data_IF_860466795578
#
_entry.id   IF_860466795578
#
_cell.length_a   1.000
_cell.length_b   1.000
_cell.length_c   1.000
_cell.angle_alpha   90.00
_cell.angle_beta   90.00
_cell.angle_gamma   90.00
#
_symmetry.space_group_name_H-M   'P 1'
#
loop_
_entity.id
_entity.type
_entity.pdbx_description
1 polymer ?
2 non-polymer ?
3 water ?
#
# COMPACT_ATOMS: atom_id res chain seq x y z
N UNK A 1 -3.73 -2.21 -9.56
CA UNK A 1 -2.65 -2.80 -8.72
C UNK A 1 -2.27 -1.78 -7.62
N UNK A 2 -2.55 -2.13 -6.36
CA UNK A 2 -2.11 -1.37 -5.19
C UNK A 2 -0.74 -1.90 -4.77
N UNK A 3 0.18 -1.01 -4.44
CA UNK A 3 1.48 -1.45 -3.94
C UNK A 3 2.41 -2.00 -4.99
N UNK A 4 2.10 -1.75 -6.26
CA UNK A 4 2.91 -2.28 -7.34
C UNK A 4 3.99 -1.31 -7.78
N UNK A 5 4.44 -1.53 -9.02
CA UNK A 5 5.45 -0.67 -9.62
C UNK A 5 5.17 -0.60 -11.11
N UNK A 6 5.81 0.35 -11.79
CA UNK A 6 5.64 0.52 -13.24
C UNK A 6 6.29 -0.65 -13.95
N UNK A 7 5.53 -1.36 -14.76
CA UNK A 7 6.08 -2.49 -15.49
C UNK A 7 7.17 -1.97 -16.39
N UNK A 8 8.30 -2.66 -16.42
CA UNK A 8 9.39 -2.32 -17.33
C UNK A 8 8.93 -2.40 -18.78
N UNK A 9 9.73 -1.82 -19.68
CA UNK A 9 9.46 -1.86 -21.11
C UNK A 9 9.41 -3.31 -21.62
N UNK A 10 8.38 -3.59 -22.42
CA UNK A 10 8.09 -4.94 -22.94
C UNK A 10 8.38 -6.09 -21.98
N UNK A 11 7.96 -5.94 -20.73
CA UNK A 11 8.07 -7.06 -19.80
C UNK A 11 6.75 -7.81 -19.74
N UNK A 12 5.70 -7.21 -20.31
CA UNK A 12 4.36 -7.78 -20.28
C UNK A 12 3.68 -7.70 -21.66
N UNK A 13 4.29 -8.34 -22.68
CA UNK A 13 3.82 -8.16 -24.06
C UNK A 13 2.46 -8.78 -24.32
N UNK A 14 2.04 -9.67 -23.40
CA UNK A 14 0.78 -10.41 -23.53
C UNK A 14 -0.39 -9.69 -22.89
N UNK A 15 -0.13 -8.57 -22.22
CA UNK A 15 -1.20 -7.82 -21.57
C UNK A 15 -2.07 -7.10 -22.60
N UNK A 16 -3.39 -7.28 -22.52
CA UNK A 16 -4.32 -6.47 -23.31
C UNK A 16 -5.36 -5.78 -22.42
N UNK A 17 -6.04 -4.78 -22.96
CA UNK A 17 -7.15 -4.13 -22.28
C UNK A 17 -8.41 -4.38 -23.08
N UNK A 18 -9.53 -4.57 -22.39
CA UNK A 18 -10.82 -4.65 -23.05
C UNK A 18 -11.46 -3.28 -22.87
N UNK A 19 -12.17 -2.81 -23.89
CA UNK A 19 -12.58 -1.44 -23.94
C UNK A 19 -13.98 -1.35 -24.50
N UNK A 20 -14.75 -0.42 -23.95
CA UNK A 20 -16.00 0.03 -24.56
C UNK A 20 -15.87 1.53 -24.56
N UNK A 21 -15.09 2.03 -25.51
CA UNK A 21 -14.69 3.41 -25.47
C UNK A 21 -13.40 3.48 -24.68
N UNK A 22 -13.47 3.19 -23.39
CA UNK A 22 -12.27 3.11 -22.54
C UNK A 22 -12.13 1.73 -21.88
N UNK A 23 -10.99 1.49 -21.25
CA UNK A 23 -10.70 0.21 -20.61
C UNK A 23 -11.52 -0.06 -19.36
N UNK A 24 -12.15 -1.24 -19.31
CA UNK A 24 -12.92 -1.65 -18.16
C UNK A 24 -12.37 -2.93 -17.56
N UNK A 25 -11.43 -3.56 -18.26
CA UNK A 25 -10.85 -4.82 -17.81
C UNK A 25 -9.55 -5.11 -18.53
N UNK A 26 -8.76 -6.03 -17.97
CA UNK A 26 -7.58 -6.51 -18.66
C UNK A 26 -7.86 -7.85 -19.33
N UNK A 27 -6.82 -8.45 -19.92
CA UNK A 27 -6.94 -9.74 -20.56
C UNK A 27 -5.55 -10.21 -20.90
N UNK A 28 -5.43 -11.43 -21.41
CA UNK A 28 -4.13 -11.99 -21.76
C UNK A 28 -4.20 -12.60 -23.13
N UNK A 29 -3.22 -12.27 -23.97
CA UNK A 29 -3.13 -12.81 -25.32
C UNK A 29 -2.51 -14.22 -25.24
N UNK A 30 -3.32 -15.26 -25.52
CA UNK A 30 -2.87 -16.68 -25.43
C UNK A 30 -2.73 -17.39 -26.80
N UNK A 31 -3.07 -16.68 -27.87
CA UNK A 31 -2.98 -17.20 -29.21
C UNK A 31 -2.98 -15.95 -30.06
N UNK A 32 -2.42 -16.00 -31.27
CA UNK A 32 -2.42 -14.83 -32.17
C UNK A 32 -3.82 -14.27 -32.48
N UNK A 33 -4.85 -15.07 -32.17
CA UNK A 33 -6.20 -14.62 -32.39
C UNK A 33 -7.11 -14.74 -31.16
N UNK A 34 -6.54 -15.06 -30.00
CA UNK A 34 -7.39 -15.27 -28.82
C UNK A 34 -6.84 -14.66 -27.53
N UNK A 35 -7.77 -14.06 -26.79
CA UNK A 35 -7.49 -13.44 -25.52
C UNK A 35 -8.31 -14.16 -24.43
N UNK A 36 -7.69 -14.44 -23.29
CA UNK A 36 -8.43 -14.89 -22.12
C UNK A 36 -8.70 -13.70 -21.18
N UNK A 37 -9.92 -13.60 -20.67
CA UNK A 37 -10.24 -12.59 -19.67
C UNK A 37 -11.20 -13.19 -18.64
N UNK A 38 -11.73 -12.35 -17.76
CA UNK A 38 -12.70 -12.81 -16.77
C UNK A 38 -14.10 -12.79 -17.37
N UNK A 39 -14.92 -13.77 -17.00
CA UNK A 39 -16.27 -13.84 -17.50
C UNK A 39 -17.14 -12.70 -17.01
N UNK A 40 -16.80 -12.14 -15.86
CA UNK A 40 -17.56 -11.00 -15.39
C UNK A 40 -17.16 -9.67 -16.07
N UNK A 41 -16.22 -9.73 -17.01
CA UNK A 41 -15.84 -8.57 -17.82
C UNK A 41 -16.64 -8.58 -19.11
N UNK A 42 -17.53 -9.54 -19.19
CA UNK A 42 -18.33 -9.73 -20.39
C UNK A 42 -19.09 -8.49 -20.81
N UNK A 43 -19.03 -8.22 -22.11
CA UNK A 43 -19.93 -7.28 -22.74
C UNK A 43 -20.17 -7.85 -24.12
N UNK A 44 -21.20 -7.33 -24.76
CA UNK A 44 -21.63 -7.77 -26.08
C UNK A 44 -20.64 -7.38 -27.19
N UNK A 45 -20.12 -6.15 -27.09
CA UNK A 45 -19.17 -5.60 -28.05
C UNK A 45 -17.96 -5.12 -27.26
N UNK A 46 -16.79 -5.63 -27.63
CA UNK A 46 -15.54 -5.32 -26.95
C UNK A 46 -14.49 -5.02 -28.02
N UNK A 47 -13.79 -3.90 -27.85
CA UNK A 47 -12.59 -3.65 -28.64
C UNK A 47 -11.41 -4.03 -27.78
N UNK A 48 -10.57 -4.92 -28.29
CA UNK A 48 -9.35 -5.29 -27.57
C UNK A 48 -8.19 -4.45 -28.04
N UNK A 49 -7.38 -3.96 -27.12
CA UNK A 49 -6.19 -3.25 -27.55
C UNK A 49 -4.95 -3.94 -27.03
N UNK A 50 -3.97 -4.11 -27.93
CA UNK A 50 -2.72 -4.81 -27.65
C UNK A 50 -1.56 -3.84 -27.74
N UNK A 51 -0.49 -4.14 -27.04
CA UNK A 51 0.71 -3.34 -27.14
C UNK A 51 0.69 -2.01 -26.37
N UNK A 52 -0.32 -1.75 -25.54
CA UNK A 52 -0.33 -0.53 -24.73
C UNK A 52 0.56 -0.62 -23.50
N UNK A 53 1.27 0.46 -23.21
CA UNK A 53 1.95 0.60 -21.93
C UNK A 53 1.30 1.74 -21.15
N UNK A 54 1.44 2.94 -21.68
CA UNK A 54 0.72 4.11 -21.20
C UNK A 54 -0.65 4.04 -21.87
N UNK A 55 -1.70 3.84 -21.09
CA UNK A 55 -3.03 3.63 -21.67
C UNK A 55 -3.67 4.93 -22.17
N UNK A 56 -3.03 6.05 -21.85
CA UNK A 56 -3.50 7.36 -22.29
C UNK A 56 -2.80 7.82 -23.56
N UNK A 57 -1.50 7.56 -23.65
CA UNK A 57 -0.67 8.09 -24.73
C UNK A 57 -0.18 6.98 -25.63
N UNK A 58 -0.54 7.06 -26.91
CA UNK A 58 -0.04 6.12 -27.93
C UNK A 58 1.47 6.16 -27.94
N UNK A 59 2.09 5.01 -27.94
CA UNK A 59 3.53 4.95 -28.06
C UNK A 59 3.96 4.30 -29.35
N UNK A 60 2.98 3.79 -30.10
CA UNK A 60 3.26 3.37 -31.46
C UNK A 60 3.07 1.90 -31.76
N UNK A 61 3.07 1.07 -30.73
CA UNK A 61 2.92 -0.36 -30.94
C UNK A 61 1.53 -0.90 -30.64
N UNK A 62 0.55 -0.01 -30.52
CA UNK A 62 -0.80 -0.45 -30.18
C UNK A 62 -1.46 -1.12 -31.36
N UNK A 63 -2.29 -2.12 -31.06
CA UNK A 63 -3.18 -2.69 -32.06
C UNK A 63 -4.62 -2.63 -31.53
N UNK A 64 -5.51 -2.12 -32.36
CA UNK A 64 -6.92 -1.98 -32.01
C UNK A 64 -7.64 -3.05 -32.80
N UNK A 65 -8.20 -4.04 -32.11
CA UNK A 65 -8.89 -5.13 -32.79
C UNK A 65 -10.20 -5.43 -32.05
N UNK A 66 -11.31 -5.41 -32.76
CA UNK A 66 -12.60 -5.68 -32.17
C UNK A 66 -12.80 -7.18 -32.00
N UNK A 67 -13.46 -7.57 -30.92
CA UNK A 67 -13.73 -8.96 -30.67
C UNK A 67 -14.64 -9.49 -31.78
N UNK A 68 -14.33 -10.67 -32.29
CA UNK A 68 -15.22 -11.33 -33.24
C UNK A 68 -16.20 -12.19 -32.46
N UNK A 69 -15.72 -12.89 -31.44
CA UNK A 69 -16.56 -13.79 -30.67
C UNK A 69 -16.20 -13.63 -29.22
N UNK A 70 -17.22 -13.59 -28.37
CA UNK A 70 -17.03 -13.51 -26.91
C UNK A 70 -17.74 -14.72 -26.33
N UNK A 71 -16.95 -15.62 -25.79
CA UNK A 71 -17.47 -16.86 -25.27
C UNK A 71 -17.13 -16.95 -23.78
N UNK A 72 -18.11 -16.65 -22.94
CA UNK A 72 -17.97 -16.81 -21.50
C UNK A 72 -18.17 -18.26 -21.10
N UNK A 73 -17.42 -18.73 -20.11
CA UNK A 73 -17.54 -20.13 -19.69
C UNK A 73 -19.00 -20.47 -19.39
N UNK A 74 -19.51 -21.56 -20.00
CA UNK A 74 -20.95 -21.90 -19.96
C UNK A 74 -21.51 -22.01 -18.54
N UNK A 75 -20.65 -22.46 -17.63
CA UNK A 75 -21.01 -22.65 -16.22
C UNK A 75 -20.59 -21.49 -15.33
N UNK A 76 -20.42 -20.31 -15.93
CA UNK A 76 -20.06 -19.13 -15.17
C UNK A 76 -21.20 -18.80 -14.21
N UNK A 77 -20.84 -18.59 -12.95
CA UNK A 77 -21.81 -18.26 -11.92
C UNK A 77 -21.65 -16.79 -11.54
N UNK A 78 -22.64 -15.98 -11.88
CA UNK A 78 -22.65 -14.55 -11.57
C UNK A 78 -22.48 -14.23 -10.08
N UNK A 79 -23.26 -14.89 -9.24
CA UNK A 79 -23.25 -14.66 -7.79
C UNK A 79 -21.92 -15.04 -7.15
N UNK A 80 -21.45 -16.26 -7.39
CA UNK A 80 -20.24 -16.79 -6.75
C UNK A 80 -18.94 -16.48 -7.49
N UNK A 81 -19.06 -16.01 -8.74
CA UNK A 81 -17.92 -15.78 -9.64
C UNK A 81 -17.15 -17.05 -9.95
N UNK A 82 -17.84 -18.18 -9.84
CA UNK A 82 -17.29 -19.50 -10.13
C UNK A 82 -17.22 -19.63 -11.65
N UNK A 83 -16.08 -20.11 -12.15
CA UNK A 83 -15.85 -20.26 -13.58
C UNK A 83 -15.82 -18.89 -14.22
N UNK A 84 -15.12 -17.97 -13.56
CA UNK A 84 -15.01 -16.59 -14.02
C UNK A 84 -13.93 -16.52 -15.09
N UNK A 85 -14.29 -16.91 -16.31
CA UNK A 85 -13.33 -17.02 -17.40
C UNK A 85 -14.08 -16.91 -18.70
N UNK A 86 -13.43 -16.27 -19.67
CA UNK A 86 -14.05 -15.87 -20.93
C UNK A 86 -12.96 -15.79 -22.00
N UNK A 87 -13.29 -16.25 -23.20
CA UNK A 87 -12.35 -16.24 -24.33
C UNK A 87 -12.88 -15.26 -25.33
N UNK A 88 -11.99 -14.47 -25.91
CA UNK A 88 -12.37 -13.52 -26.94
C UNK A 88 -11.58 -13.85 -28.18
N UNK A 89 -12.27 -14.16 -29.28
CA UNK A 89 -11.61 -14.30 -30.56
C UNK A 89 -11.47 -12.92 -31.18
N UNK A 90 -10.26 -12.60 -31.64
CA UNK A 90 -10.01 -11.33 -32.28
C UNK A 90 -10.50 -11.39 -33.71
N UNK A 91 -11.04 -10.28 -34.21
CA UNK A 91 -11.56 -10.27 -35.57
C UNK A 91 -10.43 -10.43 -36.63
N UNK A 92 -9.21 -10.05 -36.28
CA UNK A 92 -8.05 -10.35 -37.11
C UNK A 92 -6.89 -10.85 -36.25
N UNK A 93 -5.92 -11.50 -36.88
CA UNK A 93 -4.74 -12.00 -36.17
C UNK A 93 -3.88 -10.86 -35.66
N UNK A 94 -3.56 -10.88 -34.38
CA UNK A 94 -2.64 -9.91 -33.85
C UNK A 94 -1.32 -10.11 -34.56
N UNK A 95 -0.55 -9.05 -34.63
CA UNK A 95 0.80 -9.08 -35.19
C UNK A 95 1.73 -9.30 -34.03
N UNK A 96 2.46 -10.40 -34.05
CA UNK A 96 3.37 -10.74 -32.97
C UNK A 96 4.73 -10.11 -33.23
N UNK A 97 5.23 -9.39 -32.24
CA UNK A 97 6.52 -8.74 -32.34
C UNK A 97 7.08 -8.74 -30.92
N UNK A 98 7.97 -7.81 -30.58
CA UNK A 98 8.55 -7.78 -29.23
C UNK A 98 7.64 -7.10 -28.22
N UNK A 99 6.67 -6.33 -28.72
CA UNK A 99 5.73 -5.58 -27.88
C UNK A 99 4.42 -6.32 -27.69
N UNK A 100 4.11 -7.20 -28.64
CA UNK A 100 2.89 -7.98 -28.59
C UNK A 100 3.21 -9.43 -28.82
N UNK A 101 3.05 -10.23 -27.78
CA UNK A 101 3.14 -11.66 -27.91
C UNK A 101 2.33 -12.38 -26.85
N UNK A 102 2.30 -13.71 -26.99
CA UNK A 102 1.39 -14.56 -26.27
C UNK A 102 2.00 -15.03 -24.99
N UNK A 103 1.17 -15.59 -24.13
CA UNK A 103 1.62 -16.20 -22.88
C UNK A 103 1.12 -17.65 -22.89
N UNK A 104 1.97 -18.55 -22.44
CA UNK A 104 1.69 -19.96 -22.39
C UNK A 104 0.63 -20.29 -21.35
N UNK A 105 -0.19 -21.30 -21.63
CA UNK A 105 -1.13 -21.81 -20.62
C UNK A 105 -0.37 -22.69 -19.64
N UNK A 106 -0.96 -22.98 -18.47
CA UNK A 106 -0.20 -23.74 -17.47
C UNK A 106 -0.23 -25.27 -17.67
N UNK A 107 0.91 -25.89 -17.42
CA UNK A 107 0.99 -27.35 -17.54
C UNK A 107 0.69 -28.06 -16.20
N UNK A 108 0.73 -27.32 -15.11
CA UNK A 108 0.43 -27.85 -13.78
C UNK A 108 -0.28 -26.74 -13.03
N UNK A 109 -1.13 -27.09 -12.04
CA UNK A 109 -1.81 -26.05 -11.26
C UNK A 109 -0.81 -25.22 -10.45
N UNK A 110 -1.25 -24.07 -9.93
CA UNK A 110 -0.35 -23.16 -9.21
C UNK A 110 0.22 -23.80 -7.95
N UNK A 111 1.52 -23.65 -7.76
CA UNK A 111 2.22 -24.28 -6.66
C UNK A 111 2.44 -23.26 -5.56
N UNK A 112 1.95 -23.57 -4.38
CA UNK A 112 2.03 -22.67 -3.24
C UNK A 112 3.45 -22.13 -3.05
N UNK A 113 3.55 -20.82 -2.87
CA UNK A 113 4.83 -20.18 -2.70
C UNK A 113 5.38 -19.59 -3.98
N UNK A 114 4.97 -20.13 -5.14
CA UNK A 114 5.42 -19.65 -6.44
C UNK A 114 5.18 -18.15 -6.64
N UNK A 115 6.24 -17.46 -7.08
CA UNK A 115 6.16 -16.03 -7.38
C UNK A 115 5.52 -15.79 -8.74
N UNK A 116 4.58 -14.86 -8.76
CA UNK A 116 3.85 -14.53 -9.98
C UNK A 116 3.86 -13.04 -10.22
N UNK A 117 3.57 -12.67 -11.47
CA UNK A 117 3.48 -11.28 -11.86
C UNK A 117 2.04 -10.97 -12.21
N UNK A 118 1.46 -10.01 -11.50
CA UNK A 118 0.12 -9.53 -11.80
C UNK A 118 0.26 -8.13 -12.39
N UNK A 119 -0.56 -7.83 -13.38
CA UNK A 119 -0.47 -6.54 -14.04
C UNK A 119 -1.83 -5.97 -14.46
N UNK A 120 -1.94 -4.65 -14.53
CA UNK A 120 -3.17 -4.05 -14.99
C UNK A 120 -3.16 -2.55 -14.80
N UNK A 121 -4.20 -1.90 -15.31
CA UNK A 121 -4.36 -0.46 -15.20
C UNK A 121 -5.43 -0.12 -14.15
N UNK A 122 -5.63 -1.04 -13.20
CA UNK A 122 -6.60 -0.80 -12.15
C UNK A 122 -6.19 0.27 -11.17
N UNK A 123 -7.07 0.49 -10.19
CA UNK A 123 -6.87 1.50 -9.14
C UNK A 123 -5.64 1.12 -8.35
N UNK A 124 -4.80 2.11 -8.04
CA UNK A 124 -3.56 1.89 -7.31
C UNK A 124 -3.62 2.35 -5.86
N UNK A 125 -4.80 2.80 -5.41
CA UNK A 125 -5.01 3.26 -4.05
C UNK A 125 -6.05 2.37 -3.35
N UNK A 126 -5.78 2.00 -2.11
CA UNK A 126 -6.72 1.20 -1.32
C UNK A 126 -8.06 1.93 -1.05
N UNK A 127 -8.02 3.26 -0.98
CA UNK A 127 -9.26 4.04 -0.89
C UNK A 127 -9.12 5.29 -1.75
N UNK A 128 -10.22 5.68 -2.40
CA UNK A 128 -10.18 6.77 -3.35
C UNK A 128 -9.76 6.29 -4.72
N UNK A 129 -10.17 7.03 -5.75
CA UNK A 129 -9.77 6.73 -7.11
C UNK A 129 -8.36 7.25 -7.36
N UNK A 130 -7.52 6.40 -7.93
CA UNK A 130 -6.19 6.79 -8.35
C UNK A 130 -5.74 5.82 -9.43
N UNK A 132 -3.83 4.57 -12.83
CA UNK A 132 -2.51 4.82 -13.41
C UNK A 132 -2.57 4.96 -14.93
N UNK A 133 -1.65 5.74 -15.47
CA UNK A 133 -1.47 5.79 -16.92
C UNK A 133 -0.66 4.60 -17.42
N UNK A 134 0.39 4.27 -16.67
CA UNK A 134 1.27 3.20 -17.05
C UNK A 134 0.92 1.89 -16.42
N UNK A 135 1.03 0.83 -17.22
CA UNK A 135 0.79 -0.52 -16.74
C UNK A 135 1.54 -0.77 -15.46
N UNK A 136 0.81 -1.20 -14.43
CA UNK A 136 1.37 -1.55 -13.14
C UNK A 136 1.58 -3.06 -13.02
N UNK A 137 2.61 -3.43 -12.27
CA UNK A 137 3.06 -4.81 -12.12
C UNK A 137 3.17 -5.06 -10.62
N UNK A 138 3.01 -6.31 -10.23
CA UNK A 138 3.13 -6.68 -8.82
C UNK A 138 3.63 -8.11 -8.75
N UNK A 139 4.66 -8.34 -7.96
CA UNK A 139 5.13 -9.69 -7.70
C UNK A 139 4.50 -10.17 -6.42
N UNK A 140 3.75 -11.26 -6.50
CA UNK A 140 3.03 -11.81 -5.35
C UNK A 140 3.10 -13.34 -5.41
N UNK A 141 3.08 -14.01 -4.25
CA UNK A 141 3.28 -15.45 -4.29
C UNK A 141 1.95 -16.19 -4.19
N UNK A 142 1.91 -17.44 -4.65
CA UNK A 142 0.69 -18.22 -4.48
C UNK A 142 0.54 -18.63 -3.02
N UNK A 143 -0.64 -18.38 -2.46
CA UNK A 143 -0.96 -18.76 -1.09
C UNK A 143 -1.64 -20.11 -1.09
N UNK A 144 -1.59 -20.80 0.04
CA UNK A 144 -2.21 -22.12 0.14
C UNK A 144 -3.71 -21.99 0.00
N UNK A 145 -4.36 -23.06 -0.43
CA UNK A 145 -5.83 -23.10 -0.47
C UNK A 145 -6.42 -22.85 0.91
N UNK A 146 -5.71 -23.35 1.93
CA UNK A 146 -6.09 -23.20 3.33
C UNK A 146 -6.22 -21.75 3.71
N UNK A 147 -5.14 -20.99 3.47
CA UNK A 147 -5.13 -19.57 3.75
C UNK A 147 -6.22 -18.87 2.91
N UNK A 148 -6.43 -19.38 1.71
CA UNK A 148 -7.42 -18.81 0.80
C UNK A 148 -8.85 -19.06 1.28
N UNK A 149 -9.14 -20.30 1.68
CA UNK A 149 -10.47 -20.68 2.16
C UNK A 149 -10.76 -19.91 3.43
N UNK A 150 -9.73 -19.83 4.29
CA UNK A 150 -9.78 -19.16 5.60
C UNK A 150 -10.15 -17.70 5.46
N UNK A 151 -9.49 -17.03 4.52
CA UNK A 151 -9.73 -15.63 4.27
C UNK A 151 -11.15 -15.40 3.73
N UNK A 152 -11.66 -16.34 2.96
CA UNK A 152 -13.00 -16.18 2.37
C UNK A 152 -13.90 -17.41 2.61
N UNK A 153 -14.41 -17.53 3.84
CA UNK A 153 -15.12 -18.73 4.33
C UNK A 153 -16.36 -19.06 3.50
N UNK A 154 -16.27 -20.15 2.74
CA UNK A 154 -17.41 -20.60 1.95
C UNK A 154 -17.60 -19.97 0.59
N UNK A 155 -16.65 -19.10 0.20
CA UNK A 155 -16.69 -18.43 -1.12
C UNK A 155 -15.74 -19.09 -2.15
N UNK A 156 -14.71 -19.76 -1.65
CA UNK A 156 -13.62 -20.29 -2.46
C UNK A 156 -13.93 -21.66 -3.03
N UNK A 157 -14.04 -21.77 -4.36
CA UNK A 157 -14.20 -23.07 -4.99
C UNK A 157 -12.85 -23.56 -5.56
N UNK A 158 -12.82 -24.77 -6.11
CA UNK A 158 -11.57 -25.35 -6.63
C UNK A 158 -11.12 -24.66 -7.92
N UNK A 159 -11.97 -23.77 -8.41
CA UNK A 159 -11.71 -23.03 -9.64
C UNK A 159 -11.16 -21.66 -9.30
N UNK A 160 -10.71 -21.49 -8.06
CA UNK A 160 -10.19 -20.22 -7.58
C UNK A 160 -8.90 -20.47 -6.80
N UNK A 161 -8.03 -19.48 -6.73
CA UNK A 161 -6.88 -19.53 -5.82
C UNK A 161 -6.47 -18.13 -5.40
N UNK A 162 -5.61 -18.04 -4.41
CA UNK A 162 -5.29 -16.76 -3.78
C UNK A 162 -3.82 -16.50 -3.97
N UNK A 163 -3.52 -15.29 -4.43
CA UNK A 163 -2.14 -14.84 -4.62
C UNK A 163 -2.13 -13.48 -3.95
N UNK A 164 -1.13 -13.25 -3.12
CA UNK A 164 -1.06 -11.98 -2.44
C UNK A 164 -0.30 -12.04 -1.13
N UNK A 165 -0.76 -11.22 -0.19
CA UNK A 165 -0.10 -11.10 1.11
C UNK A 165 -1.21 -11.01 2.13
N UNK A 166 -1.11 -11.80 3.18
CA UNK A 166 -2.18 -11.81 4.18
C UNK A 166 -2.13 -10.56 5.04
N UNK A 167 -1.00 -9.88 5.02
CA UNK A 167 -0.87 -8.61 5.72
C UNK A 167 -1.51 -7.46 4.94
N UNK A 168 -1.90 -7.71 3.70
CA UNK A 168 -2.42 -6.66 2.86
C UNK A 168 -1.33 -5.70 2.40
N UNK A 169 -1.73 -4.53 1.90
CA UNK A 169 -0.76 -3.56 1.42
C UNK A 169 -0.54 -3.59 -0.09
N UNK A 170 -0.42 -4.79 -0.64
CA UNK A 170 -0.26 -4.98 -2.08
C UNK A 170 -1.35 -5.93 -2.55
N UNK A 171 -1.94 -5.61 -3.70
CA UNK A 171 -3.09 -6.37 -4.17
C UNK A 171 -3.55 -5.92 -5.55
N UNK A 172 -4.42 -6.70 -6.17
CA UNK A 172 -5.16 -6.26 -7.35
C UNK A 172 -6.35 -5.42 -6.88
N UNK A 173 -6.94 -4.64 -7.77
CA UNK A 173 -7.99 -3.72 -7.37
C UNK A 173 -8.93 -3.43 -8.52
N UNK A 174 -9.94 -2.60 -8.26
CA UNK A 174 -10.92 -2.22 -9.27
C UNK A 174 -10.26 -1.80 -10.60
N UNK A 175 -10.59 -2.51 -11.68
CA UNK A 175 -10.03 -2.22 -12.99
C UNK A 175 -9.03 -3.26 -13.46
N UNK A 176 -8.56 -4.09 -12.53
CA UNK A 176 -7.57 -5.10 -12.87
C UNK A 176 -8.15 -6.43 -13.35
N UNK A 177 -9.47 -6.58 -13.20
CA UNK A 177 -10.18 -7.82 -13.56
C UNK A 177 -9.92 -8.28 -14.98
N UNK A 178 -9.80 -9.59 -15.18
CA UNK A 178 -9.49 -10.13 -16.48
C UNK A 178 -7.99 -10.25 -16.75
N UNK A 179 -7.19 -9.50 -15.99
CA UNK A 179 -5.77 -9.45 -16.27
C UNK A 179 -5.04 -10.71 -15.88
N UNK A 180 -3.73 -10.76 -16.20
CA UNK A 180 -2.90 -11.96 -16.05
C UNK A 180 -2.18 -12.06 -14.70
N UNK A 181 -2.12 -13.29 -14.18
CA UNK A 181 -1.22 -13.70 -13.11
C UNK A 181 -0.30 -14.71 -13.79
N UNK A 182 0.93 -14.32 -14.04
CA UNK A 182 1.86 -15.18 -14.75
C UNK A 182 2.95 -15.66 -13.79
N UNK A 183 3.09 -16.98 -13.68
CA UNK A 183 4.09 -17.59 -12.81
C UNK A 183 4.95 -18.52 -13.64
N UNK A 184 6.27 -18.36 -13.56
CA UNK A 184 7.21 -19.21 -14.31
C UNK A 184 6.84 -19.39 -15.79
N UNK A 185 6.50 -18.28 -16.43
CA UNK A 185 6.22 -18.28 -17.85
C UNK A 185 4.87 -18.83 -18.22
N UNK A 186 3.96 -18.94 -17.25
CA UNK A 186 2.66 -19.53 -17.54
C UNK A 186 1.53 -18.75 -16.92
N UNK A 187 0.44 -18.58 -17.68
CA UNK A 187 -0.73 -17.89 -17.16
C UNK A 187 -1.46 -18.78 -16.17
N UNK A 188 -1.24 -18.55 -14.87
CA UNK A 188 -1.92 -19.35 -13.86
C UNK A 188 -3.25 -18.75 -13.41
N UNK A 189 -3.36 -17.42 -13.44
CA UNK A 189 -4.56 -16.79 -12.94
C UNK A 189 -5.13 -15.68 -13.82
N UNK A 190 -6.42 -15.45 -13.65
CA UNK A 190 -7.12 -14.31 -14.22
C UNK A 190 -7.62 -13.55 -12.98
N UNK A 191 -7.38 -12.24 -12.92
CA UNK A 191 -7.84 -11.43 -11.79
C UNK A 191 -9.36 -11.57 -11.69
N UNK A 192 -9.84 -12.10 -10.57
CA UNK A 192 -11.26 -12.38 -10.45
C UNK A 192 -12.00 -11.45 -9.50
N UNK A 193 -11.77 -11.61 -8.20
CA UNK A 193 -12.48 -10.81 -7.21
C UNK A 193 -11.67 -10.63 -5.94
N UNK A 194 -12.16 -9.76 -5.05
CA UNK A 194 -11.56 -9.62 -3.74
C UNK A 194 -12.51 -8.99 -2.75
N UNK A 195 -12.09 -8.88 -1.49
CA UNK A 195 -12.86 -8.17 -0.49
C UNK A 195 -12.11 -6.89 -0.22
N UNK A 196 -12.49 -5.82 -0.92
CA UNK A 196 -11.72 -4.59 -0.89
C UNK A 196 -10.41 -4.78 -1.64
N UNK A 197 -9.45 -3.89 -1.41
CA UNK A 197 -8.15 -4.00 -2.08
C UNK A 197 -7.08 -3.89 -1.04
N UNK A 198 -6.15 -4.83 -1.08
CA UNK A 198 -4.98 -4.80 -0.24
C UNK A 198 -5.33 -4.78 1.25
N UNK A 199 -6.50 -5.31 1.59
CA UNK A 199 -6.91 -5.43 3.00
C UNK A 199 -6.20 -6.59 3.69
N UNK A 200 -6.05 -6.50 5.01
CA UNK A 200 -5.41 -7.55 5.80
C UNK A 200 -6.24 -8.85 5.79
N UNK A 201 -5.58 -9.96 5.44
CA UNK A 201 -6.21 -11.27 5.35
C UNK A 201 -7.35 -11.29 4.34
N UNK A 202 -7.23 -10.49 3.29
CA UNK A 202 -8.20 -10.49 2.20
C UNK A 202 -7.45 -10.38 0.89
N UNK A 203 -6.60 -11.38 0.59
CA UNK A 203 -5.87 -11.44 -0.68
C UNK A 203 -6.86 -11.58 -1.84
N UNK A 204 -6.45 -11.17 -3.04
CA UNK A 204 -7.34 -11.26 -4.18
C UNK A 204 -7.51 -12.71 -4.58
N UNK A 205 -8.59 -12.99 -5.30
CA UNK A 205 -8.90 -14.35 -5.70
C UNK A 205 -8.87 -14.42 -7.21
N UNK A 206 -8.32 -15.50 -7.75
CA UNK A 206 -8.05 -15.59 -9.16
C UNK A 206 -8.60 -16.89 -9.70
N UNK A 207 -9.08 -16.85 -10.92
CA UNK A 207 -9.56 -18.04 -11.58
C UNK A 207 -8.38 -18.97 -11.87
N UNK A 208 -8.50 -20.24 -11.46
CA UNK A 208 -7.48 -21.24 -11.76
C UNK A 208 -7.51 -21.67 -13.25
N UNK A 209 -6.68 -21.02 -14.06
CA UNK A 209 -6.70 -21.22 -15.50
C UNK A 209 -6.42 -22.68 -15.79
N UNK A 210 -5.63 -23.31 -14.94
CA UNK A 210 -5.23 -24.69 -15.15
C UNK A 210 -6.43 -25.62 -15.28
N UNK A 211 -7.53 -25.30 -14.61
CA UNK A 211 -8.71 -26.15 -14.70
C UNK A 211 -9.40 -26.05 -16.04
N UNK A 212 -9.07 -25.02 -16.83
CA UNK A 212 -9.75 -24.75 -18.10
C UNK A 212 -8.90 -24.99 -19.33
N UNK A 213 -7.71 -25.52 -19.14
CA UNK A 213 -6.77 -25.74 -20.24
C UNK A 213 -7.35 -26.53 -21.42
N UNK A 214 -8.11 -27.59 -21.15
CA UNK A 214 -8.75 -28.35 -22.23
C UNK A 214 -9.92 -27.60 -22.89
N UNK A 215 -10.73 -26.93 -22.07
CA UNK A 215 -11.88 -26.16 -22.56
C UNK A 215 -11.42 -25.01 -23.48
N UNK A 216 -10.30 -24.39 -23.14
CA UNK A 216 -9.75 -23.33 -23.96
C UNK A 216 -9.30 -23.85 -25.32
N UNK A 217 -8.45 -24.89 -25.34
CA UNK A 217 -8.01 -25.43 -26.62
C UNK A 217 -9.21 -25.90 -27.44
N UNK A 218 -10.10 -26.67 -26.82
CA UNK A 218 -11.28 -27.16 -27.54
C UNK A 218 -12.08 -26.00 -28.11
N UNK A 219 -12.27 -24.95 -27.31
CA UNK A 219 -13.09 -23.83 -27.75
C UNK A 219 -12.45 -23.10 -28.89
N UNK A 220 -11.13 -22.97 -28.85
CA UNK A 220 -10.40 -22.26 -29.89
C UNK A 220 -10.43 -23.07 -31.18
N UNK A 221 -10.30 -24.38 -31.04
CA UNK A 221 -10.29 -25.28 -32.20
C UNK A 221 -11.64 -25.26 -32.89
N UNK A 222 -12.72 -25.20 -32.10
CA UNK A 222 -14.07 -25.21 -32.65
C UNK A 222 -14.45 -23.88 -33.29
N UNK A 223 -13.72 -22.83 -32.95
CA UNK A 223 -14.10 -21.52 -33.42
C UNK A 223 -13.00 -20.95 -34.30
N UNK A 224 -12.27 -21.84 -34.96
CA UNK A 224 -11.22 -21.43 -35.86
C UNK A 224 -11.61 -21.81 -37.29
N UNK B 1 2.05 21.60 14.23
CA UNK B 1 1.09 21.12 13.20
C UNK B 1 0.36 22.33 12.65
N UNK B 2 0.54 22.58 11.35
CA UNK B 2 -0.12 23.68 10.63
C UNK B 2 -1.37 23.14 9.95
N UNK B 3 -2.45 23.90 10.02
CA UNK B 3 -3.66 23.53 9.32
C UNK B 3 -4.46 22.43 9.97
N UNK B 4 -4.09 22.06 11.19
CA UNK B 4 -4.79 21.00 11.89
C UNK B 4 -5.94 21.43 12.77
N UNK B 5 -6.23 20.62 13.77
CA UNK B 5 -7.30 20.92 14.70
C UNK B 5 -6.99 20.35 16.10
N UNK B 6 -7.68 20.84 17.12
CA UNK B 6 -7.58 20.28 18.46
C UNK B 6 -8.03 18.84 18.37
N UNK B 7 -7.13 17.92 18.65
CA UNK B 7 -7.53 16.52 18.76
C UNK B 7 -8.71 16.42 19.71
N UNK B 8 -9.61 15.49 19.46
CA UNK B 8 -10.70 15.24 20.40
C UNK B 8 -10.11 14.65 21.69
N UNK B 9 -10.97 14.46 22.68
CA UNK B 9 -10.54 13.84 23.91
C UNK B 9 -10.35 12.35 23.66
N UNK B 10 -9.36 11.78 24.33
CA UNK B 10 -9.11 10.35 24.27
C UNK B 10 -8.79 9.81 22.89
N UNK B 11 -8.52 10.66 21.91
CA UNK B 11 -8.30 10.16 20.55
C UNK B 11 -6.85 9.78 20.27
N UNK B 12 -5.93 10.36 21.03
CA UNK B 12 -4.51 10.14 20.82
C UNK B 12 -3.82 9.70 22.12
N UNK B 13 -4.26 8.56 22.70
CA UNK B 13 -3.79 8.16 24.03
C UNK B 13 -2.33 7.72 24.04
N UNK B 14 -1.79 7.50 22.84
CA UNK B 14 -0.42 7.03 22.66
C UNK B 14 0.58 8.18 22.49
N UNK B 15 0.09 9.42 22.41
CA UNK B 15 0.97 10.56 22.20
C UNK B 15 1.75 10.83 23.48
N UNK B 16 3.07 10.93 23.36
CA UNK B 16 3.88 11.40 24.47
C UNK B 16 4.68 12.62 24.04
N UNK B 17 5.13 13.40 25.01
CA UNK B 17 6.06 14.50 24.73
C UNK B 17 7.37 14.22 25.44
N UNK B 18 8.46 14.55 24.77
CA UNK B 18 9.78 14.39 25.36
C UNK B 18 10.22 15.75 25.83
N UNK B 19 10.82 15.74 27.01
CA UNK B 19 11.21 16.98 27.65
C UNK B 19 12.58 16.74 28.23
N UNK B 20 13.49 17.68 28.02
CA UNK B 20 14.76 17.66 28.72
C UNK B 20 14.83 19.09 29.20
N UNK B 21 13.88 19.40 30.09
CA UNK B 21 13.73 20.77 30.55
C UNK B 21 12.59 21.51 29.86
N UNK B 22 12.38 21.19 28.59
CA UNK B 22 11.33 21.78 27.77
C UNK B 22 10.74 20.68 26.87
N UNK B 23 9.54 20.90 26.32
CA UNK B 23 8.96 20.04 25.28
C UNK B 23 9.67 20.33 23.95
N UNK B 24 10.61 19.48 23.59
CA UNK B 24 11.31 19.64 22.33
C UNK B 24 10.72 18.72 21.26
N UNK B 25 10.15 17.58 21.68
CA UNK B 25 9.68 16.57 20.73
C UNK B 25 8.45 15.81 21.20
N UNK B 26 7.82 15.13 20.25
CA UNK B 26 6.73 14.22 20.54
C UNK B 26 7.25 12.79 20.51
N UNK B 27 6.36 11.81 20.65
CA UNK B 27 6.74 10.41 20.63
C UNK B 27 5.53 9.52 20.72
N UNK B 28 5.71 8.20 20.59
CA UNK B 28 4.60 7.28 20.71
C UNK B 28 4.91 6.20 21.72
N UNK B 29 3.93 5.89 22.57
CA UNK B 29 4.01 4.74 23.45
C UNK B 29 3.66 3.45 22.65
N UNK B 30 4.64 2.57 22.46
CA UNK B 30 4.45 1.31 21.70
C UNK B 30 4.50 0.04 22.57
N UNK B 31 4.80 0.23 23.85
CA UNK B 31 4.82 -0.84 24.86
C UNK B 31 4.65 -0.10 26.19
N UNK B 32 4.12 -0.80 27.19
CA UNK B 32 3.96 -0.22 28.53
C UNK B 32 5.23 0.43 29.05
N UNK B 33 6.38 0.05 28.50
CA UNK B 33 7.63 0.57 28.96
C UNK B 33 8.54 1.18 27.89
N UNK B 34 8.01 1.45 26.72
CA UNK B 34 8.85 1.93 25.60
C UNK B 34 8.15 2.97 24.73
N UNK B 35 8.91 3.99 24.34
CA UNK B 35 8.45 5.06 23.46
C UNK B 35 9.33 5.08 22.18
N UNK B 36 8.72 5.26 21.00
CA UNK B 36 9.49 5.58 19.80
C UNK B 36 9.44 7.10 19.60
N UNK B 37 10.55 7.69 19.19
CA UNK B 37 10.59 9.09 18.80
C UNK B 37 11.60 9.22 17.64
N UNK B 38 12.04 10.44 17.34
CA UNK B 38 12.96 10.66 16.23
C UNK B 38 14.36 10.69 16.81
N UNK B 39 15.29 10.03 16.13
CA UNK B 39 16.66 9.98 16.61
C UNK B 39 17.25 11.35 16.79
N UNK B 40 16.83 12.30 15.96
CA UNK B 40 17.35 13.63 16.14
C UNK B 40 16.79 14.34 17.36
N UNK B 41 15.91 13.67 18.10
CA UNK B 41 15.37 14.23 19.34
C UNK B 41 16.21 13.73 20.50
N UNK B 42 17.33 13.15 20.18
CA UNK B 42 18.18 12.58 21.20
C UNK B 42 18.68 13.64 22.19
N UNK B 43 18.50 13.36 23.48
CA UNK B 43 19.12 14.11 24.57
C UNK B 43 19.65 13.00 25.46
N UNK B 44 20.57 13.35 26.36
CA UNK B 44 21.13 12.37 27.27
C UNK B 44 20.16 12.14 28.43
N UNK B 45 19.37 13.15 28.74
CA UNK B 45 18.40 13.07 29.84
C UNK B 45 17.07 13.48 29.25
N UNK B 46 16.09 12.58 29.36
CA UNK B 46 14.74 12.87 28.88
C UNK B 46 13.72 12.43 29.93
N UNK B 47 12.75 13.30 30.17
CA UNK B 47 11.58 12.93 30.96
C UNK B 47 10.44 12.81 29.96
N UNK B 48 9.78 11.66 29.96
CA UNK B 48 8.65 11.45 29.08
C UNK B 48 7.38 11.76 29.85
N UNK B 49 6.50 12.52 29.24
CA UNK B 49 5.19 12.76 29.82
C UNK B 49 4.13 12.16 28.93
N UNK B 50 3.27 11.38 29.57
CA UNK B 50 2.23 10.61 28.92
C UNK B 50 0.92 11.24 29.36
N UNK B 51 -0.12 11.15 28.53
CA UNK B 51 -1.44 11.52 28.99
C UNK B 51 -1.74 13.01 28.99
N UNK B 52 -0.88 13.81 28.35
CA UNK B 52 -1.05 15.26 28.29
C UNK B 52 -1.96 15.59 27.11
N UNK B 53 -2.89 16.52 27.31
CA UNK B 53 -3.66 17.09 26.22
C UNK B 53 -3.30 18.59 26.08
N UNK B 54 -3.62 19.34 27.12
CA UNK B 54 -3.18 20.73 27.21
C UNK B 54 -1.80 20.64 27.83
N UNK B 55 -0.80 21.04 27.06
CA UNK B 55 0.58 20.85 27.47
C UNK B 55 0.99 21.85 28.58
N UNK B 56 0.12 22.80 28.85
CA UNK B 56 0.40 23.84 29.84
C UNK B 56 -0.30 23.58 31.16
N UNK B 57 -1.54 23.10 31.07
CA UNK B 57 -2.40 22.91 32.24
C UNK B 57 -2.64 21.44 32.47
N UNK B 58 -2.27 20.95 33.66
CA UNK B 58 -2.47 19.56 34.02
C UNK B 58 -3.95 19.30 34.10
N UNK B 59 -4.39 18.17 33.57
CA UNK B 59 -5.80 17.85 33.60
C UNK B 59 -6.05 16.62 34.44
N UNK B 60 -4.96 16.04 34.94
CA UNK B 60 -5.11 14.98 35.90
C UNK B 60 -4.63 13.61 35.50
N UNK B 61 -4.50 13.36 34.21
CA UNK B 61 -4.08 12.04 33.74
C UNK B 61 -2.64 11.91 33.32
N UNK B 62 -1.82 12.92 33.60
CA UNK B 62 -0.44 12.90 33.17
C UNK B 62 0.36 11.92 34.01
N UNK B 63 1.35 11.29 33.39
CA UNK B 63 2.35 10.49 34.08
C UNK B 63 3.71 11.03 33.67
N UNK B 64 4.54 11.36 34.64
CA UNK B 64 5.89 11.88 34.39
C UNK B 64 6.83 10.72 34.68
N UNK B 65 7.58 10.26 33.69
CA UNK B 65 8.47 9.12 33.87
C UNK B 65 9.80 9.40 33.17
N UNK B 66 10.90 9.26 33.88
CA UNK B 66 12.19 9.54 33.25
C UNK B 66 12.67 8.38 32.41
N UNK B 67 13.33 8.68 31.29
CA UNK B 67 13.93 7.64 30.44
C UNK B 67 14.99 6.85 31.21
N UNK B 68 14.90 5.52 31.17
CA UNK B 68 15.92 4.67 31.76
C UNK B 68 17.01 4.46 30.73
N UNK B 69 16.64 4.21 29.49
CA UNK B 69 17.64 4.02 28.45
C UNK B 69 17.14 4.78 27.24
N UNK B 70 18.05 5.37 26.50
CA UNK B 70 17.69 6.07 25.28
C UNK B 70 18.54 5.49 24.16
N UNK B 71 17.91 4.71 23.30
CA UNK B 71 18.60 3.97 22.24
C UNK B 71 18.25 4.51 20.85
N UNK B 72 19.17 5.27 20.27
CA UNK B 72 19.04 5.75 18.90
C UNK B 72 19.48 4.64 17.93
N UNK B 73 18.93 4.66 16.73
CA UNK B 73 19.23 3.65 15.73
C UNK B 73 20.70 3.69 15.34
N UNK B 74 21.37 2.52 15.28
CA UNK B 74 22.82 2.60 15.26
C UNK B 74 23.38 3.09 13.91
N UNK B 75 22.52 3.21 12.92
CA UNK B 75 22.92 3.78 11.65
C UNK B 75 22.25 5.12 11.40
N UNK B 76 21.84 5.79 12.47
CA UNK B 76 21.21 7.09 12.32
C UNK B 76 22.20 8.07 11.68
N UNK B 77 21.76 8.73 10.62
CA UNK B 77 22.61 9.66 9.89
C UNK B 77 22.19 11.11 10.18
N UNK B 78 22.99 11.79 10.99
CA UNK B 78 22.74 13.19 11.36
C UNK B 78 22.67 14.09 10.13
N UNK B 79 23.38 13.73 9.08
CA UNK B 79 23.39 14.53 7.87
C UNK B 79 22.11 14.35 7.04
N UNK B 80 21.80 13.10 6.69
CA UNK B 80 20.63 12.82 5.86
C UNK B 80 19.35 12.64 6.67
N UNK B 81 19.49 12.48 7.98
CA UNK B 81 18.42 12.02 8.85
C UNK B 81 17.86 10.69 8.35
N UNK B 82 18.74 9.88 7.76
CA UNK B 82 18.36 8.52 7.38
C UNK B 82 18.39 7.73 8.68
N UNK B 83 17.42 6.85 8.84
CA UNK B 83 17.31 6.07 10.08
C UNK B 83 17.05 7.01 11.27
N UNK B 84 16.17 7.98 11.09
CA UNK B 84 15.79 8.93 12.13
C UNK B 84 14.76 8.29 13.06
N UNK B 85 15.23 7.42 13.95
CA UNK B 85 14.35 6.73 14.88
C UNK B 85 15.11 6.42 16.16
N UNK B 86 14.39 6.35 17.26
CA UNK B 86 15.01 6.26 18.57
C UNK B 86 14.04 5.58 19.49
N UNK B 87 14.56 4.74 20.37
CA UNK B 87 13.77 4.01 21.34
C UNK B 87 14.09 4.48 22.74
N UNK B 88 13.08 4.72 23.55
CA UNK B 88 13.27 5.13 24.92
C UNK B 88 12.61 4.12 25.86
N UNK B 89 13.39 3.55 26.77
CA UNK B 89 12.82 2.70 27.79
C UNK B 89 12.48 3.56 29.00
N UNK B 90 11.23 3.49 29.44
CA UNK B 90 10.79 4.27 30.59
C UNK B 90 11.37 3.65 31.87
N UNK B 91 11.62 4.45 32.89
CA UNK B 91 12.17 3.89 34.13
C UNK B 91 11.13 3.11 34.93
N UNK B 92 9.86 3.33 34.63
CA UNK B 92 8.78 2.53 35.20
C UNK B 92 7.75 2.28 34.10
N UNK B 93 6.95 1.24 34.26
CA UNK B 93 5.95 0.90 33.28
C UNK B 93 4.81 1.90 33.41
N UNK B 94 4.32 2.38 32.28
CA UNK B 94 3.18 3.29 32.23
C UNK B 94 1.97 2.54 32.71
N UNK B 95 1.10 3.24 33.41
CA UNK B 95 -0.22 2.70 33.78
C UNK B 95 -1.10 2.88 32.57
N UNK B 96 -1.51 1.77 31.95
CA UNK B 96 -2.36 1.82 30.76
C UNK B 96 -3.81 1.95 31.19
N UNK B 97 -4.47 2.97 30.67
CA UNK B 97 -5.85 3.27 31.02
C UNK B 97 -6.49 3.82 29.74
N UNK B 98 -7.60 4.56 29.90
CA UNK B 98 -8.31 5.11 28.76
C UNK B 98 -7.56 6.26 28.06
N UNK B 99 -6.65 6.93 28.77
CA UNK B 99 -5.95 8.10 28.23
C UNK B 99 -4.49 7.88 27.91
N UNK B 100 -3.90 6.80 28.42
CA UNK B 100 -2.52 6.43 28.08
C UNK B 100 -2.59 4.99 27.61
N UNK B 101 -2.55 4.79 26.30
CA UNK B 101 -2.55 3.46 25.70
C UNK B 101 -1.44 3.40 24.67
N UNK B 102 -1.15 2.18 24.21
CA UNK B 102 -0.12 1.97 23.22
C UNK B 102 -0.71 1.99 21.82
N UNK B 103 0.18 2.07 20.83
CA UNK B 103 -0.22 2.00 19.43
C UNK B 103 0.57 0.85 18.78
N UNK B 104 -0.12 0.07 17.96
CA UNK B 104 0.47 -1.04 17.26
C UNK B 104 1.49 -0.60 16.20
N UNK B 105 2.52 -1.41 16.00
CA UNK B 105 3.50 -1.16 14.96
C UNK B 105 2.84 -1.65 13.66
N UNK B 106 3.37 -1.22 12.49
CA UNK B 106 2.71 -1.52 11.20
C UNK B 106 3.04 -2.92 10.68
N UNK B 107 2.02 -3.63 10.19
CA UNK B 107 2.24 -4.98 9.64
C UNK B 107 2.49 -4.94 8.12
N UNK B 108 2.41 -3.75 7.55
CA UNK B 108 2.69 -3.55 6.14
C UNK B 108 2.99 -2.07 5.94
N UNK B 109 3.83 -1.74 4.95
CA UNK B 109 4.32 -0.37 4.83
C UNK B 109 3.19 0.55 4.39
N UNK B 110 3.42 1.86 4.42
CA UNK B 110 2.43 2.82 3.92
C UNK B 110 1.97 2.57 2.48
N UNK B 111 0.69 2.21 2.34
CA UNK B 111 0.05 2.15 1.03
C UNK B 111 -0.54 3.53 0.74
N UNK B 112 -0.09 4.13 -0.36
CA UNK B 112 -0.49 5.47 -0.75
C UNK B 112 -2.01 5.58 -0.91
N UNK B 113 -2.54 6.71 -0.44
CA UNK B 113 -3.97 6.90 -0.43
C UNK B 113 -4.56 6.81 0.97
N UNK B 114 -3.91 6.02 1.82
CA UNK B 114 -4.39 5.80 3.18
C UNK B 114 -4.32 7.10 3.98
N UNK B 115 -5.43 7.41 4.66
CA UNK B 115 -5.50 8.56 5.56
C UNK B 115 -4.75 8.26 6.84
N UNK B 116 -3.95 9.21 7.28
CA UNK B 116 -3.23 9.10 8.51
C UNK B 116 -3.55 10.26 9.44
N UNK B 117 -3.16 10.10 10.69
CA UNK B 117 -3.39 11.10 11.70
C UNK B 117 -2.05 11.43 12.32
N UNK B 118 -1.54 12.61 11.99
CA UNK B 118 -0.33 13.15 12.56
C UNK B 118 -0.76 14.00 13.76
N UNK B 119 0.05 14.05 14.81
CA UNK B 119 -0.31 14.87 15.98
C UNK B 119 0.90 15.50 16.67
N UNK B 120 0.67 16.60 17.37
CA UNK B 120 1.76 17.19 18.13
C UNK B 120 1.43 18.55 18.69
N UNK B 121 2.37 19.05 19.48
CA UNK B 121 2.24 20.37 20.13
C UNK B 121 3.23 21.32 19.46
N UNK B 122 3.45 21.11 18.18
CA UNK B 122 4.44 21.90 17.48
C UNK B 122 3.84 23.19 16.98
N UNK B 123 4.72 24.04 16.48
CA UNK B 123 4.41 25.35 15.91
C UNK B 123 3.30 25.19 14.91
N UNK B 124 2.26 25.98 15.09
CA UNK B 124 1.12 25.97 14.19
C UNK B 124 1.19 27.09 13.14
N UNK B 125 2.22 27.94 13.25
CA UNK B 125 2.37 29.05 12.32
C UNK B 125 3.48 28.72 11.31
N UNK B 126 3.10 28.67 10.03
CA UNK B 126 4.06 28.50 8.94
C UNK B 126 5.12 29.61 9.06
N UNK B 127 4.65 30.84 9.08
CA UNK B 127 5.52 31.98 9.29
C UNK B 127 5.49 32.35 10.78
N UNK B 128 6.66 32.46 11.39
CA UNK B 128 6.71 32.88 12.77
C UNK B 128 6.44 31.75 13.76
N UNK B 129 5.81 32.08 14.89
CA UNK B 129 5.67 31.13 16.00
C UNK B 129 4.33 31.22 16.72
N UNK B 130 3.56 30.15 16.66
CA UNK B 130 2.32 30.06 17.42
C UNK B 130 2.19 28.64 17.92
N UNK B 132 0.59 25.83 20.30
CA UNK B 132 -0.72 25.60 20.89
C UNK B 132 -0.58 24.99 22.29
N UNK B 133 -1.63 25.16 23.10
CA UNK B 133 -1.74 24.46 24.37
C UNK B 133 -2.27 23.05 24.15
N UNK B 134 -3.35 22.96 23.39
CA UNK B 134 -3.99 21.70 23.13
C UNK B 134 -3.30 20.95 21.99
N UNK B 135 -3.27 19.63 22.11
CA UNK B 135 -2.68 18.77 21.10
C UNK B 135 -3.40 18.96 19.78
N UNK B 136 -2.60 19.12 18.73
CA UNK B 136 -3.11 19.35 17.39
C UNK B 136 -3.09 18.03 16.63
N UNK B 137 -4.14 17.81 15.84
CA UNK B 137 -4.31 16.64 14.98
C UNK B 137 -4.40 17.09 13.53
N UNK B 138 -4.03 16.19 12.61
CA UNK B 138 -4.07 16.48 11.18
C UNK B 138 -4.28 15.18 10.41
N UNK B 139 -5.39 15.10 9.69
CA UNK B 139 -5.62 13.99 8.74
C UNK B 139 -4.86 14.30 7.46
N UNK B 140 -3.96 13.40 7.05
CA UNK B 140 -3.20 13.61 5.83
C UNK B 140 -3.03 12.26 5.13
N UNK B 141 -2.85 12.28 3.80
CA UNK B 141 -2.87 11.00 3.09
C UNK B 141 -1.45 10.56 2.76
N UNK B 142 -1.28 9.24 2.63
CA UNK B 142 0.03 8.75 2.21
C UNK B 142 0.25 9.09 0.74
N UNK B 143 1.32 9.84 0.48
CA UNK B 143 1.66 10.25 -0.87
C UNK B 143 2.46 9.13 -1.53
N UNK B 144 2.26 8.94 -2.83
CA UNK B 144 3.06 8.00 -3.62
C UNK B 144 4.54 8.34 -3.49
N UNK B 145 5.38 7.31 -3.48
CA UNK B 145 6.82 7.51 -3.36
C UNK B 145 7.32 8.35 -4.52
N UNK B 146 6.66 8.19 -5.66
CA UNK B 146 6.96 8.95 -6.86
C UNK B 146 6.87 10.45 -6.55
N UNK B 147 5.75 10.84 -5.94
CA UNK B 147 5.53 12.22 -5.56
C UNK B 147 6.44 12.66 -4.43
N UNK B 148 6.78 11.73 -3.55
CA UNK B 148 7.68 12.06 -2.43
C UNK B 148 9.10 12.30 -2.92
N UNK B 149 9.61 11.36 -3.70
CA UNK B 149 10.97 11.43 -4.23
C UNK B 149 11.18 12.70 -5.06
N UNK B 150 10.13 13.10 -5.78
CA UNK B 150 10.12 14.32 -6.58
C UNK B 150 10.36 15.56 -5.75
N UNK B 151 9.51 15.77 -4.75
CA UNK B 151 9.54 16.97 -3.93
C UNK B 151 10.88 17.17 -3.24
N UNK B 152 11.59 16.08 -2.96
CA UNK B 152 12.91 16.17 -2.36
C UNK B 152 13.84 15.28 -3.15
N UNK B 153 14.10 15.67 -4.41
CA UNK B 153 14.93 14.88 -5.31
C UNK B 153 16.28 14.56 -4.68
N UNK B 154 16.48 13.26 -4.44
CA UNK B 154 17.74 12.78 -3.93
C UNK B 154 17.88 12.78 -2.42
N UNK B 155 16.86 13.28 -1.73
CA UNK B 155 16.87 13.29 -0.28
C UNK B 155 16.16 12.08 0.32
N UNK B 156 15.21 11.53 -0.45
CA UNK B 156 14.29 10.52 0.06
C UNK B 156 14.86 9.10 0.01
N UNK B 157 15.14 8.50 1.17
CA UNK B 157 15.59 7.11 1.18
C UNK B 157 14.40 6.15 1.28
N UNK B 158 14.71 4.85 1.22
CA UNK B 158 13.71 3.79 1.35
C UNK B 158 13.15 3.75 2.78
N UNK B 159 13.87 4.44 3.66
CA UNK B 159 13.49 4.58 5.05
C UNK B 159 12.65 5.84 5.28
N UNK B 160 12.25 6.51 4.21
CA UNK B 160 11.42 7.70 4.35
C UNK B 160 10.25 7.64 3.41
N UNK B 161 9.20 8.38 3.75
CA UNK B 161 8.03 8.52 2.88
C UNK B 161 7.40 9.86 3.15
N UNK B 162 6.39 10.22 2.37
CA UNK B 162 5.79 11.53 2.48
C UNK B 162 4.33 11.38 2.77
N UNK B 163 3.85 12.20 3.70
CA UNK B 163 2.43 12.26 4.05
C UNK B 163 2.05 13.73 3.97
N UNK B 164 0.91 14.00 3.35
CA UNK B 164 0.44 15.37 3.28
C UNK B 164 -0.23 15.82 2.01
N UNK B 165 0.03 17.08 1.66
CA UNK B 165 -0.64 17.76 0.56
C UNK B 165 0.36 18.57 -0.23
N UNK B 166 0.37 18.37 -1.54
CA UNK B 166 1.32 19.04 -2.41
C UNK B 166 1.00 20.53 -2.55
N UNK B 167 -0.27 20.85 -2.34
CA UNK B 167 -0.73 22.24 -2.35
C UNK B 167 -0.09 23.06 -1.22
N UNK B 168 0.21 22.40 -0.10
CA UNK B 168 0.62 23.12 1.09
C UNK B 168 -0.55 23.39 2.02
N UNK B 169 -0.35 24.21 3.03
CA UNK B 169 -1.44 24.56 3.92
C UNK B 169 -1.49 23.73 5.19
N UNK B 170 -1.33 22.41 5.04
CA UNK B 170 -1.44 21.48 6.16
C UNK B 170 -0.18 20.62 6.21
N UNK B 171 0.47 20.57 7.37
CA UNK B 171 1.77 19.89 7.50
C UNK B 171 2.23 19.91 8.95
N UNK B 172 3.18 19.06 9.30
CA UNK B 172 3.79 19.09 10.61
C UNK B 172 4.76 20.27 10.61
N UNK B 173 5.28 20.64 11.77
CA UNK B 173 6.18 21.77 11.85
C UNK B 173 7.07 21.61 13.09
N UNK B 174 7.96 22.57 13.33
CA UNK B 174 8.89 22.55 14.45
C UNK B 174 8.25 22.20 15.81
N UNK B 175 8.81 21.19 16.49
CA UNK B 175 8.30 20.75 17.79
C UNK B 175 7.44 19.49 17.68
N UNK B 176 7.07 19.16 16.44
CA UNK B 176 6.31 17.96 16.15
C UNK B 176 7.21 16.74 15.99
N UNK B 177 8.49 16.98 15.81
CA UNK B 177 9.44 15.92 15.53
C UNK B 177 9.31 14.80 16.52
N UNK B 178 9.39 13.57 15.99
CA UNK B 178 9.33 12.38 16.83
C UNK B 178 7.92 11.86 17.00
N UNK B 179 6.94 12.69 16.67
CA UNK B 179 5.56 12.38 16.96
C UNK B 179 4.95 11.38 16.01
N UNK B 180 3.73 10.93 16.31
CA UNK B 180 3.21 9.78 15.59
C UNK B 180 2.46 10.16 14.31
N UNK B 181 2.57 9.28 13.32
CA UNK B 181 1.75 9.31 12.13
C UNK B 181 1.14 7.91 12.13
N UNK B 182 -0.15 7.84 12.42
CA UNK B 182 -0.83 6.59 12.62
C UNK B 182 -1.83 6.40 11.49
N UNK B 183 -1.79 5.26 10.82
CA UNK B 183 -2.71 4.97 9.73
C UNK B 183 -3.30 3.57 9.90
N UNK B 184 -4.63 3.47 9.97
CA UNK B 184 -5.30 2.19 10.19
C UNK B 184 -4.97 1.63 11.57
N UNK B 185 -4.76 2.49 12.55
CA UNK B 185 -4.48 2.00 13.88
C UNK B 185 -3.07 1.44 14.02
N UNK B 186 -2.18 1.88 13.14
CA UNK B 186 -0.80 1.43 13.21
C UNK B 186 0.09 2.63 13.04
N UNK B 187 1.20 2.62 13.77
CA UNK B 187 2.19 3.68 13.67
C UNK B 187 3.03 3.49 12.41
N UNK B 188 2.66 4.16 11.33
CA UNK B 188 3.39 4.07 10.07
C UNK B 188 4.58 5.00 10.07
N UNK B 189 4.44 6.16 10.70
CA UNK B 189 5.48 7.16 10.58
C UNK B 189 5.88 7.85 11.86
N UNK B 190 7.07 8.43 11.83
CA UNK B 190 7.55 9.28 12.90
C UNK B 190 7.91 10.61 12.26
N UNK B 191 7.34 11.70 12.74
CA UNK B 191 7.69 13.03 12.25
C UNK B 191 9.20 13.20 12.26
N UNK B 192 9.76 13.47 11.09
CA UNK B 192 11.21 13.52 10.93
C UNK B 192 11.70 14.88 10.44
N UNK B 193 11.31 15.26 9.22
CA UNK B 193 11.76 16.53 8.67
C UNK B 193 10.96 16.95 7.46
N UNK B 194 11.19 18.18 7.05
CA UNK B 194 10.56 18.71 5.86
C UNK B 194 11.30 19.98 5.51
N UNK B 195 10.90 20.63 4.42
CA UNK B 195 11.45 21.94 4.08
C UNK B 195 10.33 22.96 4.13
N UNK B 196 10.30 23.72 5.22
CA UNK B 196 9.18 24.58 5.49
C UNK B 196 7.97 23.79 5.93
N UNK B 197 7.14 24.43 6.75
CA UNK B 197 5.92 23.81 7.21
C UNK B 197 4.79 24.27 6.29
N UNK B 198 3.91 23.34 5.93
CA UNK B 198 2.77 23.62 5.05
C UNK B 198 3.30 24.14 3.73
N UNK B 199 4.56 23.86 3.45
CA UNK B 199 5.21 24.43 2.30
C UNK B 199 4.75 23.78 1.02
N UNK B 200 4.35 24.65 0.09
CA UNK B 200 3.87 24.28 -1.23
C UNK B 200 4.78 23.27 -1.93
N UNK B 201 4.25 22.07 -2.14
CA UNK B 201 4.94 20.99 -2.84
C UNK B 201 6.18 20.45 -2.13
N UNK B 202 6.49 21.00 -0.95
CA UNK B 202 7.54 20.44 -0.12
C UNK B 202 6.88 19.88 1.12
N UNK B 203 6.34 18.64 0.99
CA UNK B 203 5.50 18.01 2.01
C UNK B 203 6.35 17.40 3.12
N UNK B 204 5.70 16.95 4.19
CA UNK B 204 6.42 16.39 5.33
C UNK B 204 7.04 15.03 5.05
N UNK B 205 8.28 14.86 5.48
CA UNK B 205 8.96 13.57 5.36
C UNK B 205 8.91 12.86 6.71
N UNK B 206 8.66 11.56 6.67
CA UNK B 206 8.49 10.75 7.88
C UNK B 206 9.32 9.47 7.82
N UNK B 207 9.82 9.07 8.98
CA UNK B 207 10.57 7.84 9.11
C UNK B 207 9.62 6.67 8.92
N UNK B 208 9.93 5.78 7.97
CA UNK B 208 9.08 4.63 7.68
C UNK B 208 9.30 3.56 8.74
N UNK B 209 8.41 3.55 9.73
CA UNK B 209 8.57 2.69 10.90
C UNK B 209 8.59 1.22 10.55
N UNK B 210 7.90 0.88 9.45
CA UNK B 210 7.84 -0.51 8.98
C UNK B 210 9.21 -1.16 8.85
N UNK B 211 10.17 -0.44 8.31
CA UNK B 211 11.50 -0.99 8.10
C UNK B 211 12.19 -1.32 9.41
N UNK B 212 11.66 -0.84 10.53
CA UNK B 212 12.32 -0.99 11.84
C UNK B 212 11.64 -1.95 12.83
N UNK B 213 10.58 -2.62 12.38
CA UNK B 213 9.79 -3.51 13.24
C UNK B 213 10.60 -4.60 13.94
N UNK B 214 11.54 -5.22 13.22
CA UNK B 214 12.40 -6.25 13.81
C UNK B 214 13.42 -5.65 14.78
N UNK B 215 14.07 -4.58 14.35
CA UNK B 215 15.05 -3.88 15.17
C UNK B 215 14.40 -3.47 16.49
N UNK B 216 13.21 -2.91 16.40
CA UNK B 216 12.47 -2.50 17.59
C UNK B 216 12.22 -3.65 18.58
N UNK B 217 11.59 -4.73 18.14
CA UNK B 217 11.27 -5.82 19.07
C UNK B 217 12.52 -6.46 19.64
N UNK B 218 13.57 -6.53 18.83
CA UNK B 218 14.84 -7.11 19.28
C UNK B 218 15.49 -6.22 20.30
N UNK B 219 15.44 -4.91 20.08
CA UNK B 219 16.05 -3.99 21.02
C UNK B 219 15.29 -4.04 22.34
N UNK B 220 13.96 -4.07 22.26
CA UNK B 220 13.14 -4.15 23.45
C UNK B 220 13.38 -5.46 24.21
N UNK B 221 13.39 -6.57 23.49
CA UNK B 221 13.64 -7.86 24.09
C UNK B 221 15.02 -7.89 24.74
N UNK B 222 16.00 -7.29 24.04
CA UNK B 222 17.37 -7.25 24.53
C UNK B 222 17.59 -6.33 25.75
N UNK B 223 16.58 -5.55 26.13
CA UNK B 223 16.70 -4.54 27.18
C UNK B 223 15.56 -4.61 28.18
N UNK B 224 15.04 -5.80 28.40
CA UNK B 224 13.90 -5.95 29.27
C UNK B 224 14.25 -6.73 30.53
#
# INVERSE_FOLDING_TARGET
>A
IVGGYNCEENSVPYQVSLNSGYHFCGGSLINEQWVVSAGHCYKSRIQVRLGEHNIEVLEGNEQFINAAKIIRHPQYDRKTLNNDIMLIKLSSRAVINARVSTISLPTAPPATGTKCLISGWGNTASSGADXPDELQCLDAPVLSQAKCEASYPGKITSNMFCVGFLEGGKDSCQGDSGGPVVCNGQLQGVVSWGDGCAQKNKPGVYTKVYNYVKWIKNTIAANS
>B
IVGGYNCEENSVPYQVSLNSGYHFCGGSLINEQWVVSAGHCYKSRIQVRLGEHNIEVLEGNEQFINAAKIIRHPQYDRKTLNNDIMLIKLSSRAVINARVSTISLPTAPPATGTKCLISGWGNTASSGADXPDELQCLDAPVLSQAKCEASYPGKITSNMFCVGFLEGGKDSCQGDSGGPVVCNGQLQGVVSWGDGCAQKNKPGVYTKVYNYVKWIKNTIAANS
#
